data_IF_682753751266
#
_entry.id   IF_682753751266
#
_cell.length_a   1.000
_cell.length_b   1.000
_cell.length_c   1.000
_cell.angle_alpha   90.00
_cell.angle_beta   90.00
_cell.angle_gamma   90.00
#
_symmetry.space_group_name_H-M   'P 1'
#
loop_
_entity.id
_entity.type
_entity.pdbx_description
1 polymer ?
#
# COMPACT_ATOMS: atom_id res chain seq x y z
N UNK A 1 -15.28 18.27 -13.88
CA UNK A 1 -14.17 17.12 -13.13
C UNK A 1 -12.91 16.14 -14.07
N UNK A 2 -13.25 16.45 -14.78
CA UNK A 2 -12.19 15.46 -15.82
C UNK A 2 -10.65 16.38 -15.97
N UNK A 3 -10.47 17.65 -15.80
CA UNK A 3 -9.45 18.72 -15.62
C UNK A 3 -8.68 18.18 -14.70
N UNK A 4 -8.85 17.84 -13.44
CA UNK A 4 -7.61 17.23 -12.56
C UNK A 4 -7.40 16.01 -12.72
N UNK A 5 -7.82 15.22 -13.38
CA UNK A 5 -7.12 13.88 -13.93
C UNK A 5 -6.11 14.05 -14.44
N UNK A 6 -5.77 15.47 -16.16
CA UNK A 6 -5.20 15.42 -16.50
C UNK A 6 -3.88 16.63 -15.89
N UNK A 7 -3.88 16.10 -14.35
CA UNK A 7 -2.60 17.10 -13.61
C UNK A 7 -1.49 16.36 -13.77
N UNK A 8 -0.74 16.48 -14.79
CA UNK A 8 0.84 16.20 -14.59
C UNK A 8 1.36 15.62 -13.38
N UNK A 9 1.44 16.59 -11.93
CA UNK A 9 1.86 16.50 -10.84
C UNK A 9 0.74 15.49 -10.06
N UNK A 10 -0.46 15.31 -10.64
CA UNK A 10 -1.24 13.67 -9.79
C UNK A 10 -0.90 12.60 -10.61
N UNK A 11 -0.69 12.62 -11.89
CA UNK A 11 -0.41 11.39 -12.47
C UNK A 11 0.78 10.97 -12.02
N UNK A 12 2.16 12.23 -12.13
CA UNK A 12 3.31 11.71 -11.20
C UNK A 12 2.89 10.83 -10.09
N UNK A 13 2.50 11.78 -9.24
CA UNK A 13 2.14 10.91 -7.68
C UNK A 13 1.48 9.94 -7.52
N UNK A 14 0.63 9.53 -8.84
CA UNK A 14 -0.28 8.50 -9.13
C UNK A 14 0.99 7.05 -9.46
N UNK A 15 1.66 7.56 -10.34
CA UNK A 15 2.62 6.50 -10.82
C UNK A 15 3.74 6.43 -9.37
N UNK A 16 3.95 7.13 -8.74
CA UNK A 16 4.72 6.91 -8.03
C UNK A 16 4.53 6.04 -6.59
N UNK A 17 3.18 6.52 -6.06
CA UNK A 17 2.11 5.86 -5.48
C UNK A 17 2.04 4.39 -5.87
N UNK A 18 1.87 3.92 -6.57
CA UNK A 18 1.67 3.00 -7.84
C UNK A 18 2.72 1.75 -7.74
N UNK A 19 3.68 2.57 -8.02
CA UNK A 19 5.38 1.89 -8.08
C UNK A 19 5.53 1.33 -6.73
N UNK A 20 5.48 2.16 -5.95
CA UNK A 20 5.81 1.80 -4.22
C UNK A 20 5.38 0.81 -3.87
N UNK A 21 3.94 0.45 -4.26
CA UNK A 21 3.10 -0.58 -3.63
C UNK A 21 3.67 -2.24 -4.45
N UNK A 22 3.65 -1.81 -5.99
CA UNK A 22 4.25 -3.04 -6.88
C UNK A 22 5.52 -3.46 -6.88
N UNK A 23 6.41 -2.68 -6.08
CA UNK A 23 7.77 -3.02 -5.63
C UNK A 23 8.26 -3.56 -4.16
N UNK A 24 7.10 -2.67 -3.21
CA UNK A 24 6.84 -3.65 -2.40
C UNK A 24 6.45 -4.92 -2.59
N UNK A 25 5.64 -5.42 -3.25
CA UNK A 25 4.94 -6.71 -3.35
C UNK A 25 5.61 -7.23 -4.09
N UNK A 26 6.96 -7.23 -4.83
CA UNK A 26 7.86 -7.90 -5.27
C UNK A 26 9.02 -8.30 -4.30
N UNK A 27 8.93 -7.81 -2.85
CA UNK A 27 9.39 -8.58 -1.49
C UNK A 27 9.04 -9.66 -0.96
N UNK A 28 7.89 -10.16 -1.44
CA UNK A 28 7.03 -11.32 -0.72
C UNK A 28 6.79 -12.32 -2.13
N UNK A 29 6.06 -13.36 -1.83
CA UNK A 29 5.78 -14.44 -2.96
C UNK A 29 4.75 -13.51 -3.93
N UNK A 30 4.82 -13.80 -5.04
CA UNK A 30 4.32 -13.06 -6.14
C UNK A 30 3.01 -14.35 -6.57
N UNK A 31 2.20 -13.97 -7.62
CA UNK A 31 1.45 -14.85 -8.37
C UNK A 31 2.45 -16.01 -10.06
N UNK A 32 2.14 -17.30 -9.83
CA UNK A 32 2.88 -17.97 -10.53
C UNK A 32 3.53 -16.69 -12.19
N UNK A 33 2.27 -16.22 -12.25
CA UNK A 33 2.75 -15.15 -13.40
C UNK A 33 3.63 -14.32 -13.49
N UNK A 34 4.36 -13.97 -12.07
CA UNK A 34 5.07 -12.99 -11.84
C UNK A 34 6.01 -13.21 -10.77
N UNK A 35 6.26 -14.60 -10.52
CA UNK A 35 7.32 -15.14 -9.91
C UNK A 35 8.80 -14.92 -10.22
N UNK A 36 9.25 -14.80 -11.20
CA UNK A 36 10.55 -13.71 -11.49
C UNK A 36 11.24 -12.80 -11.34
N UNK A 37 10.04 -11.77 -10.53
CA UNK A 37 10.21 -10.91 -9.70
C UNK A 37 10.80 -10.33 -8.78
N UNK A 38 10.85 -11.86 -7.79
CA UNK A 38 10.40 -11.35 -6.50
C UNK A 38 12.40 -11.50 -6.36
N UNK A 39 12.19 -10.15 -5.44
CA UNK A 39 13.33 -10.01 -4.43
C UNK A 39 13.39 -9.20 -3.03
N UNK A 40 13.62 -10.16 -2.21
CA UNK A 40 14.13 -9.49 -0.85
C UNK A 40 14.84 -7.98 -0.62
N UNK A 41 15.63 -7.55 -1.86
CA UNK A 41 15.78 -6.45 -1.79
C UNK A 41 15.22 -4.79 -2.17
N UNK A 42 13.70 -5.68 -2.70
CA UNK A 42 12.79 -4.63 -3.08
C UNK A 42 12.20 -3.79 -2.03
N UNK A 43 12.18 -4.25 -0.77
CA UNK A 43 11.80 -3.99 0.54
C UNK A 43 12.25 -2.76 0.95
N UNK A 44 13.67 -2.34 0.80
CA UNK A 44 14.39 -1.17 1.25
C UNK A 44 13.97 -0.42 0.47
N UNK A 45 13.80 -0.29 -0.95
CA UNK A 45 13.17 0.80 -2.09
C UNK A 45 11.86 1.52 -2.12
N UNK A 46 11.46 0.27 -1.34
CA UNK A 46 9.71 -0.13 -1.99
C UNK A 46 8.78 1.37 -1.34
N UNK A 47 9.47 2.03 -0.04
CA UNK A 47 8.81 2.99 0.31
C UNK A 47 9.16 4.36 -0.06
N UNK A 48 10.18 4.25 -0.74
CA UNK A 48 11.00 5.74 -0.97
C UNK A 48 9.88 6.64 -1.97
N UNK A 49 9.21 6.13 -3.09
CA UNK A 49 8.47 6.71 -3.51
C UNK A 49 7.10 7.22 -2.77
N UNK A 50 6.23 6.69 -2.18
CA UNK A 50 5.26 6.96 -1.33
C UNK A 50 5.72 7.83 -0.09
N UNK A 51 6.58 7.40 0.31
CA UNK A 51 6.84 8.77 1.61
C UNK A 51 7.52 10.18 0.67
N UNK A 52 7.76 10.54 -0.22
CA UNK A 52 8.03 11.56 -0.94
C UNK A 52 6.82 11.87 -1.58
N UNK A 53 5.59 11.07 -2.34
CA UNK A 53 4.24 11.49 -2.12
C UNK A 53 3.64 12.31 -1.14
N UNK A 54 3.87 11.35 -0.27
CA UNK A 54 2.74 11.91 1.14
C UNK A 54 3.50 12.70 1.55
N UNK A 55 4.73 13.22 2.02
CA UNK A 55 5.24 14.45 2.43
C UNK A 55 4.76 15.80 1.91
N UNK A 56 4.89 15.71 0.61
CA UNK A 56 4.38 16.70 -0.36
C UNK A 56 2.37 16.73 -0.49
N UNK A 57 2.34 16.11 0.32
CA UNK A 57 0.60 16.20 -0.21
C UNK A 57 -0.06 16.38 1.37
N UNK A 58 -1.24 17.30 1.39
CA UNK A 58 -2.09 17.26 2.56
C UNK A 58 -2.55 16.17 3.37
N UNK A 59 -2.68 15.92 4.52
CA UNK A 59 -3.13 14.81 5.19
C UNK A 59 -3.68 13.89 4.29
N UNK A 60 -5.45 14.04 3.75
CA UNK A 60 -6.48 13.65 3.75
C UNK A 60 -5.98 12.96 1.82
N UNK A 61 -5.23 14.01 1.10
CA UNK A 61 -4.75 13.09 0.05
C UNK A 61 -3.35 12.14 -0.04
N UNK A 62 -2.92 12.74 1.29
CA UNK A 62 -1.48 11.67 1.80
C UNK A 62 -2.52 9.97 2.03
N UNK A 63 -3.61 10.08 2.80
CA UNK A 63 -4.45 9.14 2.91
C UNK A 63 -4.39 8.39 2.00
N UNK A 64 -5.18 8.83 0.52
CA UNK A 64 -5.77 8.72 -0.68
C UNK A 64 -4.43 7.93 -1.36
N UNK A 65 -3.10 8.37 -1.14
CA UNK A 65 -2.15 7.97 -1.77
C UNK A 65 -1.39 6.82 -1.28
N UNK A 66 -1.35 6.64 0.32
CA UNK A 66 -1.10 5.70 0.99
C UNK A 66 -2.02 4.36 0.74
N UNK A 67 -3.32 4.45 0.99
CA UNK A 67 -3.96 3.36 0.41
C UNK A 67 -4.49 2.73 -0.65
N UNK A 68 -4.04 3.53 -2.05
CA UNK A 68 -3.84 2.92 -3.10
C UNK A 68 -2.54 2.25 -3.57
N UNK A 69 -1.27 3.23 -2.61
CA UNK A 69 -0.43 2.21 -2.63
C UNK A 69 -0.51 0.86 -2.04
N UNK A 70 -0.98 0.49 -0.56
CA UNK A 70 -0.79 -0.43 0.04
C UNK A 70 -1.85 -1.11 -0.71
N UNK A 71 -2.94 -0.75 -1.11
CA UNK A 71 -4.29 -1.68 -1.56
C UNK A 71 -3.85 -2.13 -3.42
N UNK A 72 -2.35 -1.90 -3.97
CA UNK A 72 -2.14 -2.62 -5.39
C UNK A 72 -1.13 -3.78 -4.52
N UNK A 73 -0.04 -3.10 -3.17
CA UNK A 73 0.52 -4.50 -2.58
C UNK A 73 -0.48 -5.67 -1.94
N UNK A 74 -1.29 -5.20 -1.38
CA UNK A 74 -1.98 -6.32 -0.82
C UNK A 74 -3.14 -7.43 -2.24
N UNK A 75 -3.21 -6.82 -2.85
CA UNK A 75 -3.86 -7.33 -3.85
C UNK A 75 -3.25 -8.04 -4.83
N UNK A 76 -1.82 -7.78 -4.91
CA UNK A 76 -0.91 -8.96 -5.63
C UNK A 76 0.03 -9.82 -4.32
N UNK A 77 -0.15 -9.86 -3.31
CA UNK A 77 0.16 -10.86 -2.24
C UNK A 77 -0.89 -11.39 -1.90
N UNK A 78 -1.92 -11.24 -2.06
CA UNK A 78 -2.94 -11.53 -1.54
C UNK A 78 -4.00 -12.64 -2.73
N UNK A 79 -3.09 -12.34 -3.99
CA UNK A 79 -4.01 -12.99 -4.69
C UNK A 79 -3.90 -14.52 -5.11
N UNK A 80 -3.82 -15.15 -4.26
CA UNK A 80 -3.69 -16.83 -4.10
C UNK A 80 -4.62 -17.01 -3.59
N UNK A 81 -5.78 -16.07 -2.61
CA UNK A 81 -6.72 -16.23 -2.46
C UNK A 81 -7.83 -16.39 -3.38
N UNK A 82 -7.94 -16.38 -4.54
CA UNK A 82 -8.55 -16.21 -5.70
C UNK A 82 -8.56 -18.48 -5.91
N UNK A 83 -7.31 -18.78 -5.41
CA UNK A 83 -7.13 -20.41 -5.58
C UNK A 83 -8.48 -21.21 -4.74
N UNK A 84 -9.14 -20.39 -3.93
CA UNK A 84 -10.09 -21.32 -3.32
C UNK A 84 -11.24 -21.40 -3.98
N UNK A 85 -11.64 -20.59 -5.44
CA UNK A 85 -12.67 -21.01 -5.78
C UNK A 85 -12.67 -22.11 -6.65
N UNK A 86 -11.49 -23.08 -6.40
CA UNK A 86 -11.43 -24.51 -6.58
C UNK A 86 -12.17 -25.16 -5.74
N UNK A 87 -11.93 -24.76 -4.52
CA UNK A 87 -12.21 -25.27 -3.52
C UNK A 87 -13.96 -25.44 -3.01
N UNK A 88 -14.43 -24.18 -3.25
CA UNK A 88 -15.93 -23.34 -2.70
C UNK A 88 -16.81 -23.91 -4.37
N UNK A 89 -16.25 -24.31 -5.70
CA UNK A 89 -16.87 -24.09 -6.55
C UNK A 89 -17.41 -23.27 -7.25
N UNK A 90 -16.58 -22.17 -6.89
CA UNK A 90 -17.02 -20.62 -7.45
C UNK A 90 -15.90 -19.44 -7.31
N UNK A 91 -16.14 -18.57 -8.08
CA UNK A 91 -14.44 -18.00 -7.83
C UNK A 91 -14.92 -16.43 -7.18
N UNK A 92 -16.51 -16.19 -7.50
CA UNK A 92 -17.45 -14.81 -6.98
C UNK A 92 -17.68 -14.43 -5.61
N UNK A 93 -17.12 -15.21 -4.24
CA UNK A 93 -16.97 -15.05 -3.11
C UNK A 93 -15.58 -15.12 -2.92
N UNK A 94 -14.54 -15.59 -2.96
CA UNK A 94 -13.11 -15.53 -3.61
C UNK A 94 -12.22 -14.26 -3.49
N UNK A 95 -12.98 -13.93 -4.94
CA UNK A 95 -12.68 -12.55 -5.45
C UNK A 95 -13.34 -11.56 -4.63
N UNK A 96 -14.56 -11.66 -4.37
CA UNK A 96 -15.02 -10.54 -3.35
C UNK A 96 -14.04 -10.29 -1.85
N UNK A 97 -13.71 -11.50 -1.32
CA UNK A 97 -12.94 -11.55 -0.12
C UNK A 97 -11.76 -10.97 -0.48
N UNK A 98 -11.04 -11.46 -1.31
CA UNK A 98 -9.54 -10.41 -1.78
C UNK A 98 -9.76 -9.53 -2.17
N UNK A 99 -10.66 -9.19 -2.46
CA UNK A 99 -10.66 -7.05 -2.75
C UNK A 99 -11.13 -6.72 -1.65
N UNK A 100 -12.04 -7.15 -0.79
CA UNK A 100 -12.50 -6.79 0.42
C UNK A 100 -10.77 -6.53 1.51
N UNK A 101 -10.71 -7.77 1.66
CA UNK A 101 -9.62 -7.96 2.87
C UNK A 101 -8.58 -7.39 2.45
N UNK A 102 -7.81 -6.82 1.07
CA UNK A 102 -6.57 -6.51 0.29
C UNK A 102 -7.24 -4.93 0.84
N UNK A 103 -8.42 -4.08 0.75
CA UNK A 103 -9.04 -3.07 0.90
C UNK A 103 -9.08 -2.77 2.19
N UNK A 104 -9.24 -3.31 3.26
CA UNK A 104 -8.77 -3.42 4.39
C UNK A 104 -7.61 -2.97 5.09
N UNK A 105 -6.44 -4.18 4.91
CA UNK A 105 -5.64 -4.40 5.10
C UNK A 105 -4.39 -2.94 4.45
N UNK A 106 -4.81 -2.09 3.43
CA UNK A 106 -4.95 -0.92 2.57
C UNK A 106 -4.92 0.15 3.62
N UNK A 107 -5.88 0.19 4.65
CA UNK A 107 -6.32 0.78 5.67
C UNK A 107 -5.06 1.76 6.57
N UNK A 108 -4.23 0.49 6.48
CA UNK A 108 -3.29 1.15 7.64
C UNK A 108 -1.73 1.66 7.39
N UNK A 109 -1.69 0.69 5.81
CA UNK A 109 -0.80 1.82 4.91
C UNK A 109 -1.43 3.58 4.58
N UNK A 110 -2.44 3.67 4.74
CA UNK A 110 -3.68 5.18 4.59
C UNK A 110 -3.14 5.56 5.84
N UNK A 111 -3.41 5.02 7.44
CA UNK A 111 -3.38 5.66 7.76
C UNK A 111 -2.18 6.27 8.59
N UNK A 112 -1.43 5.30 7.78
CA UNK A 112 0.34 5.45 8.24
C UNK A 112 0.91 6.98 7.55
N UNK A 113 0.23 7.11 6.02
CA UNK A 113 0.34 8.21 5.23
C UNK A 113 -0.36 9.47 5.84
N UNK A 114 -1.45 9.37 6.12
CA UNK A 114 -2.23 10.27 7.00
C UNK A 114 -1.37 11.24 8.02
N UNK A 115 -0.87 10.18 9.11
CA UNK A 115 -0.36 10.61 10.04
C UNK A 115 0.36 11.22 9.94
N UNK A 116 1.56 10.77 8.87
CA UNK A 116 2.92 11.04 8.48
C UNK A 116 2.68 12.42 7.99
N UNK A 117 2.17 12.56 7.19
CA UNK A 117 1.74 13.88 6.02
C UNK A 117 1.37 14.60 7.19
N UNK A 118 1.19 14.90 8.44
CA UNK A 118 0.97 15.79 9.50
C UNK A 118 1.84 16.19 10.62
N UNK A 119 2.84 15.18 10.23
CA UNK A 119 4.44 15.38 11.00
C UNK A 119 5.18 16.63 10.41
N UNK A 120 5.76 17.23 11.73
CA UNK A 120 5.92 18.81 11.34
C UNK A 120 7.36 18.43 10.69
N UNK A 121 8.04 19.05 9.59
CA UNK A 121 9.54 18.78 8.59
C UNK A 121 10.52 19.28 9.68
N UNK A 122 10.77 19.58 11.12
CA UNK A 122 11.65 19.89 11.48
C UNK A 122 12.74 18.86 12.27
N UNK A 123 13.86 19.05 11.72
CA UNK A 123 14.91 18.79 11.62
C UNK A 123 14.90 17.28 11.84
N UNK A 124 15.57 15.82 12.19
CA UNK A 124 15.11 14.67 12.09
C UNK A 124 13.75 14.05 12.42
N UNK A 125 12.97 14.76 13.27
CA UNK A 125 11.22 14.32 13.65
C UNK A 125 10.54 13.53 12.39
N UNK A 126 10.65 13.71 10.90
CA UNK A 126 9.88 12.97 10.38
C UNK A 126 10.49 11.47 9.98
N UNK A 127 12.28 11.28 10.45
CA UNK A 127 13.00 9.94 9.86
C UNK A 127 13.08 9.34 10.90
N UNK A 128 12.55 9.77 12.36
CA UNK A 128 12.08 9.15 13.59
C UNK A 128 10.90 8.68 13.41
N UNK A 129 9.86 9.39 13.14
CA UNK A 129 8.24 9.09 12.81
C UNK A 129 8.03 8.01 12.05
N UNK A 130 8.39 7.97 10.73
CA UNK A 130 8.51 7.09 9.87
C UNK A 130 8.29 5.84 10.54
N UNK A 131 9.54 5.45 10.99
CA UNK A 131 9.83 3.77 11.62
C UNK A 131 8.28 3.75 12.57
N UNK A 132 8.58 4.57 13.70
CA UNK A 132 7.17 4.38 14.67
C UNK A 132 6.36 4.25 14.08
N UNK A 133 5.51 5.26 13.22
CA UNK A 133 3.94 5.39 12.75
C UNK A 133 3.89 3.99 11.44
N UNK A 134 5.26 3.26 11.08
CA UNK A 134 4.98 2.18 10.15
C UNK A 134 4.80 0.94 10.95
N UNK A 135 5.71 1.01 12.04
CA UNK A 135 5.90 -0.16 12.64
C UNK A 135 4.25 -0.43 13.70
N UNK A 136 3.34 0.99 14.42
CA UNK A 136 2.69 1.41 14.59
C UNK A 136 1.58 0.58 14.20
N UNK A 137 0.99 1.27 13.09
CA UNK A 137 0.44 0.89 12.03
C UNK A 137 0.25 -0.99 11.54
N UNK A 138 1.31 -1.53 11.45
CA UNK A 138 1.25 -2.87 11.15
C UNK A 138 1.30 -3.47 12.79
N UNK A 139 1.38 -3.15 13.59
CA UNK A 139 1.27 -3.86 14.91
C UNK A 139 -0.44 -3.61 15.61
N UNK A 140 -1.47 -2.57 14.86
CA UNK A 140 -2.54 -2.37 14.86
C UNK A 140 -2.96 -3.31 13.66
N UNK A 141 -2.68 -3.22 12.52
CA UNK A 141 -3.26 -4.39 11.37
C UNK A 141 -3.15 -5.87 12.10
N UNK A 142 -2.00 -6.48 12.86
CA UNK A 142 -1.78 -7.50 13.11
C UNK A 142 -2.74 -7.69 14.53
N UNK A 143 -3.27 -6.97 15.19
CA UNK A 143 -4.32 -6.90 16.14
C UNK A 143 -5.75 -7.22 16.39
N UNK A 144 -6.34 -6.09 15.37
CA UNK A 144 -7.58 -5.62 15.32
C UNK A 144 -8.38 -7.28 14.51
N UNK A 145 -9.67 -7.38 14.93
CA UNK A 145 -10.33 -8.30 14.51
C UNK A 145 -9.90 -9.60 14.03
N UNK A 146 -8.78 -10.57 14.74
CA UNK A 146 -7.94 -11.36 14.77
C UNK A 146 -6.89 -11.07 13.67
N UNK A 147 -6.44 -10.00 13.76
CA UNK A 147 -5.20 -9.55 12.83
C UNK A 147 -5.47 -9.86 11.49
#
# INVERSE_FOLDING_TARGET
>A
MLRKLINPVVLAKAGAAAFSGWVLSCAFPLPPALKGLESAGAAWMALIPLLLVIRTSRPKAAFAWGWASGFLFWLLTLSWLLALGQTWGGIALPALGWVALSAYCALYTGIFAFVFAAVPGARMLPVLAAPVLWAGTEWLRATLFSG
#
